data_IF_757317847872
#
_entry.id   IF_757317847872
#
_cell.length_a   1.000
_cell.length_b   1.000
_cell.length_c   1.000
_cell.angle_alpha   90.00
_cell.angle_beta   90.00
_cell.angle_gamma   90.00
#
_symmetry.space_group_name_H-M   'P 1'
#
loop_
_entity.id
_entity.type
_entity.pdbx_description
1 polymer ?
#
# COMPACT_ATOMS: atom_id res chain seq x y z
N UNK A 1 -20.60 9.60 41.94
CA UNK A 1 -20.95 8.05 41.63
C UNK A 1 -20.33 7.16 40.06
N UNK A 2 -19.05 7.32 40.71
CA UNK A 2 -18.02 7.29 39.72
C UNK A 2 -17.69 5.29 39.11
N UNK A 3 -18.29 6.01 37.84
CA UNK A 3 -18.56 4.03 37.03
C UNK A 3 -17.07 4.03 36.18
N UNK A 4 -16.54 3.38 36.91
CA UNK A 4 -15.37 2.51 36.34
C UNK A 4 -15.22 1.60 36.02
N UNK A 5 -16.03 0.50 34.87
CA UNK A 5 -16.12 -0.70 34.62
C UNK A 5 -14.50 -0.98 34.35
N UNK A 6 -14.05 -2.28 34.99
CA UNK A 6 -12.98 -2.93 34.24
C UNK A 6 -12.53 -3.57 33.45
N UNK A 7 -11.39 -3.74 32.60
CA UNK A 7 -11.38 -4.67 31.27
C UNK A 7 -11.42 -5.60 31.50
N UNK A 8 -11.24 -6.63 32.96
CA UNK A 8 -11.74 -7.67 33.64
C UNK A 8 -12.98 -8.17 33.42
N UNK A 9 -14.13 -7.19 33.57
CA UNK A 9 -15.32 -7.34 34.26
C UNK A 9 -15.94 -7.39 32.61
N UNK A 10 -15.53 -6.62 31.91
CA UNK A 10 -16.07 -6.41 29.77
C UNK A 10 -15.66 -7.60 29.57
N UNK A 11 -14.41 -8.48 30.06
CA UNK A 11 -14.17 -9.64 29.34
C UNK A 11 -14.88 -10.72 30.39
N UNK A 12 -15.45 -10.44 31.50
CA UNK A 12 -15.98 -11.83 31.98
C UNK A 12 -17.76 -11.54 31.22
N UNK A 13 -18.37 -10.40 31.34
CA UNK A 13 -19.46 -10.47 30.64
C UNK A 13 -20.00 -11.09 29.30
N UNK A 14 -18.73 -10.57 28.41
CA UNK A 14 -18.09 -11.17 26.90
C UNK A 14 -18.64 -12.69 27.12
N UNK A 15 -18.19 -13.50 27.79
CA UNK A 15 -17.52 -14.56 28.14
C UNK A 15 -19.25 -15.61 28.39
N UNK A 16 -19.88 -14.97 28.97
CA UNK A 16 -21.37 -16.15 29.22
C UNK A 16 -22.56 -15.14 28.15
N UNK A 17 -22.61 -14.83 27.44
CA UNK A 17 -23.59 -14.54 26.42
C UNK A 17 -23.52 -15.34 24.93
N UNK A 18 -22.34 -15.97 24.60
CA UNK A 18 -22.47 -17.03 23.68
C UNK A 18 -22.80 -18.30 23.71
N UNK A 19 -23.23 -18.33 24.52
CA UNK A 19 -23.36 -19.97 24.79
C UNK A 19 -24.87 -20.56 23.72
N UNK A 20 -25.63 -19.78 23.08
CA UNK A 20 -27.16 -20.10 22.94
C UNK A 20 -27.60 -19.23 21.36
N UNK A 21 -26.73 -19.73 20.24
CA UNK A 21 -27.06 -19.61 19.13
C UNK A 21 -26.54 -20.64 18.32
N UNK A 22 -26.81 -21.88 17.65
CA UNK A 22 -26.98 -22.42 16.36
C UNK A 22 -26.31 -23.42 16.08
N UNK A 23 -26.61 -24.86 16.51
CA UNK A 23 -25.76 -26.16 15.98
C UNK A 23 -26.74 -26.39 14.63
N UNK A 24 -26.91 -25.67 13.74
CA UNK A 24 -27.66 -25.93 12.50
C UNK A 24 -26.72 -25.66 11.51
N UNK A 25 -25.87 -24.90 11.26
CA UNK A 25 -25.06 -23.68 10.56
C UNK A 25 -24.00 -24.89 10.09
N UNK A 26 -23.23 -25.68 9.78
CA UNK A 26 -22.04 -26.30 8.83
C UNK A 26 -22.28 -26.36 7.44
N UNK A 27 -22.92 -25.11 7.10
CA UNK A 27 -22.39 -24.44 5.85
C UNK A 27 -21.02 -25.20 5.79
N UNK A 28 -21.11 -26.00 4.92
CA UNK A 28 -19.48 -26.67 5.12
C UNK A 28 -18.38 -25.32 4.06
N UNK A 29 -17.68 -24.74 4.42
CA UNK A 29 -17.07 -23.45 3.83
C UNK A 29 -16.74 -24.27 2.65
N UNK A 30 -16.94 -24.73 1.56
CA UNK A 30 -16.41 -24.81 0.47
C UNK A 30 -14.96 -24.33 0.02
N UNK A 31 -13.79 -25.05 -0.32
CA UNK A 31 -12.73 -24.61 -0.29
C UNK A 31 -12.85 -23.41 -1.71
N UNK A 32 -12.67 -22.27 -0.84
CA UNK A 32 -12.77 -21.07 -2.05
C UNK A 32 -11.77 -21.75 -3.27
N UNK A 33 -11.84 -22.12 -4.76
CA UNK A 33 -10.81 -22.37 -5.37
C UNK A 33 -9.49 -21.61 -5.34
N UNK A 34 -8.38 -21.70 -4.85
CA UNK A 34 -7.46 -20.93 -5.11
C UNK A 34 -7.38 -20.90 -6.68
N UNK A 35 -7.53 -19.27 -7.01
CA UNK A 35 -7.19 -20.01 -8.52
C UNK A 35 -5.70 -19.87 -8.76
N UNK A 36 -5.58 -21.24 -8.88
CA UNK A 36 -4.32 -21.53 -9.52
C UNK A 36 -4.01 -21.21 -10.70
N UNK A 37 -3.92 -20.37 -10.97
CA UNK A 37 -3.34 -19.82 -12.34
C UNK A 37 -1.28 -19.96 -12.13
N UNK A 38 -0.74 -20.85 -12.50
CA UNK A 38 0.64 -20.75 -12.44
C UNK A 38 1.30 -19.75 -13.25
N UNK A 39 1.04 -18.39 -13.81
CA UNK A 39 1.52 -17.70 -14.34
C UNK A 39 2.33 -16.98 -13.44
N UNK A 40 3.50 -16.63 -13.88
CA UNK A 40 4.76 -15.96 -12.85
C UNK A 40 4.23 -15.05 -12.68
N UNK A 41 3.94 -13.87 -11.68
CA UNK A 41 3.69 -12.34 -11.48
C UNK A 41 4.50 -11.99 -11.96
N UNK A 42 3.50 -11.13 -13.35
CA UNK A 42 4.61 -9.92 -14.11
C UNK A 42 5.10 -9.11 -13.19
N UNK A 43 6.35 -8.93 -13.54
CA UNK A 43 7.32 -7.37 -13.19
C UNK A 43 6.77 -6.33 -14.07
N UNK A 44 5.90 -5.74 -12.98
CA UNK A 44 5.51 -4.21 -13.18
C UNK A 44 6.65 -3.47 -13.32
N UNK A 45 6.22 -1.87 -13.70
CA UNK A 45 6.71 -0.69 -13.71
C UNK A 45 5.90 -0.47 -13.14
N UNK A 46 6.04 0.33 -12.08
CA UNK A 46 5.33 1.07 -11.30
C UNK A 46 5.66 2.32 -11.12
N UNK A 47 5.20 3.45 -11.04
CA UNK A 47 5.01 5.12 -10.62
C UNK A 47 4.52 4.98 -9.16
N UNK A 48 5.47 5.83 -7.91
CA UNK A 48 4.48 6.33 -7.05
C UNK A 48 4.86 7.87 -6.87
N UNK A 49 3.58 8.61 -6.61
CA UNK A 49 3.11 10.00 -6.21
C UNK A 49 3.40 10.21 -4.82
N UNK A 50 4.75 10.79 -4.63
CA UNK A 50 5.17 10.71 -3.35
C UNK A 50 6.24 9.82 -3.19
N UNK A 51 5.57 8.38 -1.69
CA UNK A 51 6.69 7.45 -1.89
C UNK A 51 7.15 7.80 -0.49
N UNK A 52 7.71 9.08 0.39
CA UNK A 52 8.37 9.01 1.46
C UNK A 52 7.51 9.28 2.78
N UNK A 53 6.02 9.22 2.06
CA UNK A 53 4.99 9.30 3.39
C UNK A 53 4.99 8.16 4.40
N UNK A 54 4.18 8.23 5.24
CA UNK A 54 3.63 7.10 6.19
C UNK A 54 3.76 5.82 5.34
N UNK A 55 2.54 5.87 3.87
CA UNK A 55 2.23 4.59 3.09
C UNK A 55 3.23 4.13 2.41
N UNK A 56 3.59 4.98 1.54
CA UNK A 56 4.70 5.01 0.76
C UNK A 56 5.92 3.83 0.95
N UNK A 57 6.29 4.19 1.82
CA UNK A 57 7.93 3.10 2.15
C UNK A 57 7.15 1.66 2.25
N UNK A 58 5.58 1.12 3.10
CA UNK A 58 5.27 -0.25 3.20
C UNK A 58 5.68 -0.55 2.06
N UNK A 59 4.84 0.43 1.34
CA UNK A 59 4.88 0.09 -0.59
C UNK A 59 5.25 -0.45 -1.57
N UNK A 60 6.35 0.34 -1.22
CA UNK A 60 7.88 0.30 -2.29
C UNK A 60 8.49 -0.57 -1.65
N UNK A 61 8.87 -1.20 -0.64
CA UNK A 61 9.57 -1.90 0.25
C UNK A 61 8.75 -3.79 -0.61
N UNK A 62 7.87 -3.77 -0.43
CA UNK A 62 7.00 -4.83 -0.73
C UNK A 62 6.99 -5.14 -2.71
N UNK A 63 6.25 -4.18 -2.93
CA UNK A 63 6.92 -3.77 -4.66
C UNK A 63 7.93 -4.58 -4.90
N UNK A 64 9.27 -3.70 -4.33
CA UNK A 64 11.11 -4.28 -5.05
C UNK A 64 11.05 -5.65 -4.62
N UNK A 65 10.61 -6.61 -3.19
CA UNK A 65 10.51 -7.74 -2.71
C UNK A 65 9.71 -8.99 -3.46
N UNK A 66 8.52 -8.17 -4.02
CA UNK A 66 7.80 -8.46 -5.11
C UNK A 66 8.88 -8.70 -6.58
N UNK A 67 9.70 -7.97 -6.95
CA UNK A 67 10.56 -7.85 -7.71
C UNK A 67 9.76 -6.97 -9.07
N UNK A 68 9.02 -6.07 -8.97
CA UNK A 68 8.64 -5.33 -9.66
C UNK A 68 9.84 -3.73 -9.60
N UNK A 69 9.42 -3.03 -10.66
CA UNK A 69 10.46 -1.71 -10.99
C UNK A 69 9.87 -0.88 -10.00
N UNK A 70 10.22 -0.25 -9.67
CA UNK A 70 9.60 1.50 -8.61
C UNK A 70 10.21 2.92 -9.06
N UNK A 71 10.06 3.58 -9.94
CA UNK A 71 10.10 5.05 -9.63
C UNK A 71 8.98 5.97 -9.08
N UNK A 72 10.47 7.22 -8.19
CA UNK A 72 9.22 7.30 -7.34
C UNK A 72 8.72 9.03 -8.24
N UNK A 73 7.97 10.17 -7.80
CA UNK A 73 8.00 11.25 -8.42
C UNK A 73 7.95 12.30 -6.86
N UNK A 74 8.70 12.78 -5.87
CA UNK A 74 8.73 13.80 -5.22
C UNK A 74 9.66 14.39 -5.38
N UNK A 75 9.11 15.99 -4.21
CA UNK A 75 10.43 16.70 -4.27
C UNK A 75 11.66 16.33 -3.59
N UNK A 76 12.18 15.32 -3.56
CA UNK A 76 13.28 14.33 -3.23
C UNK A 76 13.19 14.21 -1.46
N UNK A 77 12.66 14.73 -0.71
CA UNK A 77 12.87 14.49 0.62
C UNK A 77 12.96 13.21 1.27
N UNK A 78 13.91 13.16 1.67
CA UNK A 78 14.36 12.03 2.26
C UNK A 78 14.73 10.51 1.10
N UNK A 79 14.43 10.48 0.16
CA UNK A 79 13.97 9.23 -1.21
C UNK A 79 15.39 8.96 -0.89
N UNK A 80 16.53 9.55 -1.03
CA UNK A 80 17.56 8.85 -1.27
C UNK A 80 18.46 7.59 0.11
N UNK A 81 17.87 8.39 1.33
CA UNK A 81 17.93 8.10 2.39
C UNK A 81 17.59 6.92 2.41
N UNK A 82 15.65 6.57 2.18
CA UNK A 82 14.96 5.58 2.36
C UNK A 82 15.31 4.62 1.46
N UNK A 83 15.45 5.23 0.27
CA UNK A 83 15.58 3.85 -0.94
C UNK A 83 16.62 4.60 -2.28
N UNK A 84 17.88 4.31 -1.19
CA UNK A 84 18.89 4.63 -2.56
C UNK A 84 18.90 3.91 -4.20
N UNK A 85 18.33 2.79 -3.80
CA UNK A 85 18.08 1.61 -5.45
C UNK A 85 17.22 2.43 -5.85
N UNK A 86 16.17 3.23 -5.50
CA UNK A 86 14.99 3.68 -6.57
C UNK A 86 15.20 4.85 -7.11
N UNK A 87 14.87 4.73 -8.36
CA UNK A 87 14.80 6.03 -9.42
C UNK A 87 13.58 7.20 -8.86
N UNK A 88 14.33 8.56 -8.24
CA UNK A 88 13.30 9.68 -8.04
C UNK A 88 13.10 10.54 -9.21
N UNK A 89 12.16 10.88 -9.45
CA UNK A 89 11.76 11.89 -10.65
C UNK A 89 11.43 13.10 -9.83
N UNK A 90 12.70 13.69 -9.68
CA UNK A 90 12.68 15.16 -8.54
C UNK A 90 11.28 16.08 -9.23
N UNK A 91 10.00 16.89 -8.29
CA UNK A 91 9.53 17.76 -8.88
C UNK A 91 8.41 17.73 -7.76
N UNK A 92 7.08 18.06 -7.74
CA UNK A 92 5.65 19.01 -7.67
C UNK A 92 4.59 18.31 -7.88
N UNK A 93 3.70 17.92 -7.18
CA UNK A 93 2.31 17.77 -8.28
C UNK A 93 1.69 18.94 -8.43
N UNK A 94 1.83 20.09 -7.58
CA UNK A 94 1.46 21.18 -7.73
C UNK A 94 2.38 21.86 -9.22
N UNK A 95 1.96 21.74 -10.26
CA UNK A 95 2.67 22.46 -11.59
C UNK A 95 3.32 24.36 -11.10
N UNK A 96 2.50 25.04 -10.78
CA UNK A 96 3.54 26.23 -10.28
C UNK A 96 4.37 26.63 -8.84
N UNK A 97 4.51 25.09 -8.35
CA UNK A 97 5.31 25.14 -6.99
C UNK A 97 6.86 24.82 -7.94
N UNK A 98 8.10 25.38 -7.76
CA UNK A 98 9.31 24.75 -8.08
C UNK A 98 9.38 24.32 -9.34
N UNK A 99 9.75 22.91 -9.84
CA UNK A 99 10.29 22.44 -10.96
C UNK A 99 8.49 21.75 -11.50
N UNK A 100 7.61 21.55 -10.50
CA UNK A 100 6.61 21.21 -10.68
C UNK A 100 6.15 19.64 -11.56
N UNK A 101 5.56 19.45 -12.69
CA UNK A 101 5.84 18.37 -13.27
C UNK A 101 6.70 17.92 -14.33
N UNK A 102 8.05 18.77 -14.50
CA UNK A 102 8.38 19.27 -15.30
C UNK A 102 9.31 17.70 -15.87
N UNK A 103 9.81 17.22 -14.45
CA UNK A 103 10.91 15.61 -14.72
C UNK A 103 9.96 14.31 -15.19
N UNK A 104 8.84 14.49 -15.15
CA UNK A 104 7.44 13.16 -15.67
C UNK A 104 7.13 13.81 -16.33
N UNK A 105 6.85 14.86 -16.89
CA UNK A 105 6.17 15.28 -18.59
C UNK A 105 7.96 14.99 -19.28
N UNK A 106 8.90 15.10 -18.96
CA UNK A 106 10.32 14.66 -19.69
C UNK A 106 10.27 13.52 -20.00
N UNK A 107 9.95 12.91 -18.93
CA UNK A 107 9.87 10.85 -18.72
C UNK A 107 8.75 10.85 -19.85
N UNK A 108 7.46 11.22 -19.70
CA UNK A 108 6.65 11.24 -20.46
C UNK A 108 6.90 11.04 -22.23
N UNK A 109 7.27 12.37 -22.89
CA UNK A 109 8.23 12.96 -23.85
C UNK A 109 8.77 12.00 -24.28
N UNK A 110 9.92 11.40 -23.68
CA UNK A 110 10.95 10.19 -23.51
C UNK A 110 10.48 8.73 -24.24
N UNK A 111 8.79 8.58 -23.59
CA UNK A 111 8.50 7.49 -24.36
C UNK A 111 8.61 6.50 -22.45
N UNK A 112 8.61 7.06 -21.48
CA UNK A 112 8.76 6.36 -20.66
C UNK A 112 7.37 6.35 -20.19
N UNK A 113 7.01 4.73 -19.48
CA UNK A 113 5.64 4.37 -19.54
C UNK A 113 5.89 3.29 -17.79
N UNK A 114 4.93 3.28 -17.64
CA UNK A 114 4.32 2.78 -16.16
C UNK A 114 3.30 1.44 -16.50
N UNK A 115 2.85 0.61 -15.70
CA UNK A 115 2.02 -0.21 -16.26
C UNK A 115 1.01 -0.06 -14.93
N UNK A 116 1.16 0.95 -13.86
CA UNK A 116 0.32 1.23 -12.90
C UNK A 116 1.28 2.23 -12.44
N UNK A 117 0.37 3.09 -11.98
CA UNK A 117 0.85 4.41 -11.00
C UNK A 117 -0.20 4.69 -9.46
N UNK A 118 0.58 4.29 -8.44
CA UNK A 118 0.22 4.65 -7.04
C UNK A 118 0.34 6.14 -6.56
N UNK A 119 -1.18 7.13 -6.25
CA UNK A 119 -0.59 8.40 -5.54
C UNK A 119 -0.74 8.00 -4.31
N UNK A 120 -0.27 8.25 -3.29
CA UNK A 120 0.00 8.69 -1.64
C UNK A 120 0.33 9.72 -1.58
N UNK A 121 -0.04 10.99 -1.92
CA UNK A 121 0.98 12.24 -1.65
C UNK A 121 -0.42 13.14 -0.86
#
# INVERSE_FOLDING_TARGET
MDGNTSRREFLGVAAGAGAAVGIGGLAQARPRPQAGGGSVPKRLRILVLGGTGQTGPQFIRKALAHGHQVTMFNRGNRSDEMFPEVENLIGDRYPERGDGLKSLEEAVKAGRRWDVVLDVW
#
